data_IF_409586590027
#
_entry.id   IF_409586590027
#
_cell.length_a   1.000
_cell.length_b   1.000
_cell.length_c   1.000
_cell.angle_alpha   90.00
_cell.angle_beta   90.00
_cell.angle_gamma   90.00
#
_symmetry.space_group_name_H-M   'P 1'
#
loop_
_entity.id
_entity.type
_entity.pdbx_description
1 polymer ?
#
# COMPACT_ATOMS: atom_id res chain seq x y z
N UNK A 1 10.65 6.13 2.06
CA UNK A 1 10.13 6.27 1.06
C UNK A 1 9.25 5.21 0.43
N UNK A 2 8.31 5.37 -0.37
CA UNK A 2 6.91 4.35 -0.31
C UNK A 2 5.81 5.40 -1.89
N UNK A 3 6.45 5.00 -3.00
CA UNK A 3 5.94 6.14 -4.25
C UNK A 3 4.35 5.60 -4.18
N UNK A 4 3.53 4.81 -4.54
CA UNK A 4 2.39 4.22 -4.58
C UNK A 4 1.49 3.38 -3.87
N UNK A 5 2.12 2.73 -2.64
CA UNK A 5 1.56 1.93 -2.13
C UNK A 5 2.05 1.62 -0.58
N UNK A 6 1.69 1.90 0.48
CA UNK A 6 1.96 2.04 1.68
C UNK A 6 2.72 0.66 2.23
N UNK A 7 2.99 -0.57 1.89
CA UNK A 7 3.38 -1.41 2.33
C UNK A 7 4.75 -1.60 2.87
N UNK A 8 5.82 -0.56 2.83
CA UNK A 8 6.80 -0.21 3.55
C UNK A 8 6.77 0.50 5.19
N UNK A 9 5.53 1.35 4.98
CA UNK A 9 5.05 2.08 6.34
C UNK A 9 4.38 1.00 7.02
N UNK A 10 3.39 -0.40 6.31
CA UNK A 10 2.86 -0.98 7.11
C UNK A 10 3.79 -1.49 7.81
N UNK A 11 4.57 -2.49 7.02
CA UNK A 11 5.74 -2.77 7.62
C UNK A 11 6.69 -2.56 8.64
N UNK A 12 7.10 -1.78 8.57
CA UNK A 12 7.80 -0.30 9.63
C UNK A 12 7.24 -0.40 10.50
N UNK A 13 5.50 -0.10 10.57
CA UNK A 13 4.60 -0.09 11.85
C UNK A 13 4.68 -1.12 12.79
N UNK A 14 4.52 -2.51 12.06
CA UNK A 14 4.85 -4.05 12.62
C UNK A 14 5.65 -4.33 12.94
N UNK A 15 6.64 -3.65 12.87
CA UNK A 15 8.23 -3.91 13.51
C UNK A 15 8.67 -3.19 14.51
N UNK A 16 8.19 -1.70 14.44
CA UNK A 16 8.61 -0.83 15.62
C UNK A 16 7.47 -0.20 16.53
N UNK A 17 6.21 -0.43 15.75
CA UNK A 17 5.09 -0.26 17.11
C UNK A 17 5.11 1.58 17.37
N UNK A 18 5.10 2.36 16.15
CA UNK A 18 5.09 4.23 15.96
C UNK A 18 3.23 3.81 16.78
N UNK A 19 3.34 5.08 17.11
CA UNK A 19 2.05 5.72 18.01
C UNK A 19 0.89 5.70 17.00
N UNK A 20 1.39 5.90 15.84
CA UNK A 20 0.08 6.57 14.86
C UNK A 20 1.13 6.22 13.42
N UNK A 21 0.30 5.49 12.20
CA UNK A 21 0.54 5.30 10.89
C UNK A 21 -0.48 5.86 10.20
N UNK A 22 -0.13 6.52 9.00
CA UNK A 22 -1.11 7.06 8.35
C UNK A 22 -1.04 6.06 6.65
N UNK A 23 -2.31 5.22 6.60
CA UNK A 23 -1.75 4.35 5.25
C UNK A 23 -2.62 5.42 3.77
N UNK A 24 -2.01 5.73 3.11
CA UNK A 24 -2.60 5.83 1.46
C UNK A 24 -4.01 5.01 1.24
N UNK A 25 -3.68 3.89 1.33
CA UNK A 25 -4.56 3.09 1.24
C UNK A 25 -6.05 3.41 1.85
N UNK A 26 -6.12 3.26 3.29
CA UNK A 26 -7.51 4.19 3.93
C UNK A 26 -7.71 5.50 3.63
N UNK A 27 -6.61 6.52 3.44
CA UNK A 27 -6.50 7.38 3.35
C UNK A 27 -7.94 7.86 1.95
N UNK A 28 -7.36 6.90 0.65
CA UNK A 28 -8.34 7.22 -0.51
C UNK A 28 -9.51 6.50 -0.61
N UNK A 29 -9.26 5.34 0.34
CA UNK A 29 -10.48 4.80 0.13
C UNK A 29 -11.59 5.30 1.62
N UNK A 30 -11.48 6.18 2.65
CA UNK A 30 -12.35 7.03 3.56
C UNK A 30 -12.46 8.38 2.97
N UNK A 31 -11.93 8.80 1.87
CA UNK A 31 -11.73 9.89 1.12
C UNK A 31 -11.48 11.44 1.79
N UNK A 32 -10.60 10.95 2.69
CA UNK A 32 -9.69 12.07 3.90
C UNK A 32 -9.14 13.17 3.03
N UNK A 33 -9.13 14.45 3.83
CA UNK A 33 -8.59 15.74 3.38
C UNK A 33 -6.99 15.78 4.39
N UNK A 34 -6.78 17.00 3.57
CA UNK A 34 -5.51 17.32 4.45
C UNK A 34 -6.26 17.70 6.05
N UNK A 35 -7.18 18.72 6.50
CA UNK A 35 -7.96 19.05 7.29
C UNK A 35 -8.11 17.89 8.19
N UNK A 36 -8.86 16.66 7.77
CA UNK A 36 -8.94 15.66 8.38
C UNK A 36 -7.91 14.85 9.09
N UNK A 37 -6.94 14.88 8.33
CA UNK A 37 -5.70 14.34 8.50
C UNK A 37 -5.27 15.00 9.47
N UNK A 38 -4.85 16.20 9.42
CA UNK A 38 -4.28 17.12 10.19
C UNK A 38 -5.35 16.92 11.22
N UNK A 39 -6.59 16.93 11.74
CA UNK A 39 -7.41 16.85 12.88
C UNK A 39 -7.32 15.67 14.07
N UNK A 40 -7.21 14.30 12.44
CA UNK A 40 -6.64 13.08 13.22
C UNK A 40 -5.39 13.07 14.37
N UNK A 41 -4.69 13.93 13.59
CA UNK A 41 -3.09 13.79 14.18
C UNK A 41 -3.50 14.56 15.47
N UNK A 42 -3.91 15.72 15.46
CA UNK A 42 -4.30 16.67 16.93
C UNK A 42 -4.61 16.16 17.93
N UNK A 43 -6.22 15.44 17.11
CA UNK A 43 -6.74 14.24 18.35
C UNK A 43 -6.21 13.98 18.74
N UNK A 44 -5.01 12.62 18.47
CA UNK A 44 -4.40 11.79 18.69
C UNK A 44 -3.16 12.66 19.94
N UNK A 45 -2.72 13.55 19.61
CA UNK A 45 -1.65 14.19 20.27
C UNK A 45 -2.38 14.85 21.57
N UNK A 46 -3.90 15.53 21.62
CA UNK A 46 -4.87 15.89 22.83
C UNK A 46 -4.97 14.40 23.75
N UNK A 47 -5.16 13.14 23.15
CA UNK A 47 -5.55 11.90 24.09
C UNK A 47 -4.38 11.69 24.61
N UNK A 48 -3.52 11.73 23.85
CA UNK A 48 -1.90 11.53 24.92
C UNK A 48 -1.87 12.46 25.65
N UNK A 49 -1.79 13.92 25.51
CA UNK A 49 -1.56 14.80 26.84
C UNK A 49 -2.14 14.94 27.86
N UNK A 50 -3.68 14.02 27.56
CA UNK A 50 -4.40 13.96 28.20
C UNK A 50 -3.93 13.18 29.46
N UNK A 51 -3.33 12.22 29.18
CA UNK A 51 -2.53 10.89 30.34
C UNK A 51 -0.99 11.15 30.17
N UNK A 52 -0.51 12.45 30.52
CA UNK A 52 1.17 13.36 30.54
C UNK A 52 1.99 13.26 29.61
N UNK A 53 1.36 12.21 28.11
CA UNK A 53 2.32 11.68 27.19
C UNK A 53 2.34 12.69 26.32
N UNK A 54 3.70 13.23 26.31
CA UNK A 54 3.94 14.62 25.23
C UNK A 54 4.75 14.31 24.33
N UNK A 55 5.01 13.15 23.83
CA UNK A 55 5.61 12.76 22.91
C UNK A 55 5.30 11.34 22.38
N UNK A 56 5.31 11.22 20.74
CA UNK A 56 4.96 10.57 19.94
C UNK A 56 5.91 9.99 18.79
N UNK A 57 5.68 9.05 18.03
CA UNK A 57 5.85 9.27 16.36
C UNK A 57 5.26 8.43 15.38
N UNK A 58 5.08 8.94 14.32
CA UNK A 58 3.87 9.02 13.26
C UNK A 58 4.64 8.77 11.77
N UNK A 59 4.52 7.31 11.40
CA UNK A 59 5.24 7.19 10.45
C UNK A 59 3.82 7.44 9.11
N UNK A 60 4.77 8.07 7.98
CA UNK A 60 3.99 8.53 6.79
C UNK A 60 4.71 7.70 5.60
N UNK A 61 3.39 7.15 4.48
CA UNK A 61 3.91 6.97 3.43
C UNK A 61 4.87 8.18 2.73
N UNK A 62 5.54 8.10 1.86
CA UNK A 62 5.97 9.01 0.77
C UNK A 62 4.94 9.59 -0.30
N UNK A 63 4.22 8.61 -0.66
CA UNK A 63 2.97 8.84 -1.86
C UNK A 63 1.99 9.08 -1.29
N UNK A 64 1.58 9.35 0.42
CA UNK A 64 0.28 9.63 0.85
C UNK A 64 -0.46 11.15 0.49
N UNK A 65 0.81 12.06 -0.25
CA UNK A 65 0.10 13.21 -1.09
C UNK A 65 -0.83 12.85 -1.98
N UNK A 66 -0.70 12.32 -2.60
CA UNK A 66 -1.42 11.39 -4.10
C UNK A 66 -2.58 10.49 -3.46
N UNK A 67 -2.38 10.23 -2.32
CA UNK A 67 -3.29 9.53 -1.68
C UNK A 67 -4.73 10.53 -1.57
N UNK A 68 -4.56 11.79 -1.06
CA UNK A 68 -5.38 12.63 -0.52
C UNK A 68 -6.50 13.03 -1.67
N UNK A 69 -7.57 12.61 -1.97
CA UNK A 69 -8.46 13.15 -3.37
C UNK A 69 -8.43 14.97 -3.99
N UNK A 70 -7.86 15.81 -3.12
CA UNK A 70 -8.05 17.16 -3.13
C UNK A 70 -6.76 17.67 -3.67
N UNK A 71 -5.57 16.64 -2.92
CA UNK A 71 -4.34 16.88 -3.52
C UNK A 71 -4.35 16.21 -4.73
N UNK A 72 -4.62 14.89 -5.08
CA UNK A 72 -4.42 14.73 -6.37
C UNK A 72 -5.37 14.94 -7.62
N UNK A 73 -6.17 15.88 -7.17
CA UNK A 73 -6.79 16.93 -8.15
C UNK A 73 -6.27 18.03 -8.47
N UNK A 74 -5.75 18.99 -7.72
CA UNK A 74 -4.57 20.12 -7.58
C UNK A 74 -3.16 19.27 -8.13
N UNK A 75 -2.96 18.36 -8.33
CA UNK A 75 -1.61 18.03 -9.05
C UNK A 75 -1.47 17.75 -10.20
N UNK A 76 -2.75 17.22 -10.50
CA UNK A 76 -3.17 17.01 -11.79
C UNK A 76 -3.46 17.66 -12.57
N UNK A 77 -4.17 19.08 -12.26
CA UNK A 77 -4.59 19.96 -12.85
C UNK A 77 -3.32 20.89 -13.01
N UNK A 78 -2.19 20.93 -11.80
CA UNK A 78 -1.37 21.40 -12.47
C UNK A 78 0.01 20.86 -13.50
N UNK A 79 -0.05 19.71 -13.35
CA UNK A 79 0.66 18.66 -14.48
C UNK A 79 -0.04 19.12 -15.85
N UNK A 80 -1.32 19.33 -15.91
CA UNK A 80 -2.07 19.58 -17.53
C UNK A 80 -1.49 21.26 -17.36
N UNK A 81 -1.50 22.11 -16.87
CA UNK A 81 -1.01 23.20 -17.38
C UNK A 81 0.67 23.13 -17.55
N UNK A 82 1.12 22.36 -17.04
CA UNK A 82 2.77 22.15 -17.32
C UNK A 82 2.95 21.92 -18.48
N UNK A 83 2.56 20.89 -18.88
CA UNK A 83 1.94 19.79 -20.14
C UNK A 83 2.18 21.05 -21.38
N UNK A 84 0.91 21.61 -20.93
CA UNK A 84 0.49 23.39 -21.74
C UNK A 84 1.44 24.23 -21.89
N UNK A 85 2.69 24.32 -21.45
CA UNK A 85 3.81 25.15 -21.15
C UNK A 85 3.48 26.68 -20.92
N UNK A 86 2.46 26.26 -19.62
CA UNK A 86 2.21 27.23 -18.88
C UNK A 86 3.42 27.59 -17.76
N UNK A 87 4.14 28.79 -17.76
CA UNK A 87 4.92 29.08 -16.85
C UNK A 87 4.67 28.92 -15.45
N UNK A 88 5.34 28.23 -14.39
CA UNK A 88 4.80 27.64 -13.02
C UNK A 88 4.48 29.25 -12.31
N UNK A 89 4.62 30.35 -12.93
CA UNK A 89 4.56 31.49 -11.76
C UNK A 89 3.11 32.27 -12.20
N UNK A 90 2.40 31.39 -13.26
CA UNK A 90 0.97 31.73 -13.99
C UNK A 90 -0.18 30.66 -13.63
N UNK A 91 0.39 29.33 -13.05
CA UNK A 91 0.00 28.52 -12.94
C UNK A 91 -1.38 28.64 -11.87
N UNK A 92 -1.24 29.45 -10.96
CA UNK A 92 -2.22 29.96 -9.76
C UNK A 92 -3.44 30.46 -10.57
N UNK A 93 -3.39 31.49 -11.70
CA UNK A 93 -4.62 31.99 -11.82
C UNK A 93 -5.27 31.30 -12.83
N UNK A 94 -4.79 29.64 -13.47
CA UNK A 94 -5.14 28.93 -14.53
C UNK A 94 -5.84 27.72 -13.82
N UNK A 95 -5.63 27.80 -12.70
CA UNK A 95 -6.13 26.77 -12.21
C UNK A 95 -8.10 27.11 -11.46
N UNK A 96 -8.51 26.30 -11.45
CA UNK A 96 -9.75 25.76 -11.20
C UNK A 96 -10.14 26.53 -9.58
N UNK A 97 -11.29 27.40 -9.33
CA UNK A 97 -11.47 27.96 -8.20
C UNK A 97 -11.03 27.25 -6.96
N UNK A 98 -11.51 25.86 -6.88
CA UNK A 98 -11.33 24.74 -5.94
C UNK A 98 -9.58 24.46 -5.52
N UNK A 99 -9.24 24.61 -6.64
CA UNK A 99 -7.84 24.34 -6.64
C UNK A 99 -7.15 25.38 -6.36
N UNK A 100 -7.32 26.16 -6.73
CA UNK A 100 -6.83 27.81 -6.40
C UNK A 100 -6.47 27.97 -5.12
N UNK A 101 -7.88 27.84 -4.15
CA UNK A 101 -8.60 27.80 -2.80
C UNK A 101 -7.18 27.15 -1.74
N UNK A 102 -7.08 25.74 -2.51
CA UNK A 102 -6.50 24.79 -1.70
C UNK A 102 -4.78 25.41 -1.79
N UNK A 103 -4.56 25.41 -3.28
CA UNK A 103 -3.04 25.89 -4.00
C UNK A 103 -2.53 27.18 -2.30
N UNK A 104 -3.75 28.27 -2.74
CA UNK A 104 -3.21 29.23 -1.60
C UNK A 104 -3.24 29.13 -0.12
N UNK A 105 -4.15 27.77 0.06
CA UNK A 105 -3.56 27.29 1.65
C UNK A 105 -2.48 26.73 2.29
N UNK A 106 -2.05 26.29 0.81
CA UNK A 106 -0.57 25.36 1.21
C UNK A 106 0.53 26.36 1.33
N UNK A 107 1.42 26.18 2.33
CA UNK A 107 2.30 26.67 2.58
C UNK A 107 3.42 27.16 1.79
N UNK A 108 4.21 28.33 1.28
CA UNK A 108 4.76 28.79 0.40
C UNK A 108 6.03 27.76 -0.29
N UNK A 109 6.78 27.03 0.75
CA UNK A 109 7.57 25.54 0.83
C UNK A 109 6.96 24.92 -0.64
N UNK A 110 5.45 24.22 0.32
CA UNK A 110 4.90 23.07 -0.62
C UNK A 110 4.87 23.61 -2.12
N UNK A 111 3.77 24.93 -2.10
CA UNK A 111 3.47 25.51 -2.96
C UNK A 111 4.70 25.37 -4.61
N UNK A 112 5.69 25.44 -4.05
CA UNK A 112 7.12 25.31 -4.80
C UNK A 112 7.44 23.99 -4.95
N UNK A 113 7.46 23.13 -3.75
CA UNK A 113 7.95 21.83 -4.35
C UNK A 113 6.39 21.13 -5.53
N UNK A 114 5.24 21.48 -5.41
CA UNK A 114 4.18 21.28 -6.26
C UNK A 114 4.29 21.35 -7.77
N UNK A 115 5.00 22.48 -7.82
CA UNK A 115 5.08 23.08 -9.62
C UNK A 115 6.06 22.78 -9.69
N UNK A 116 6.79 21.78 -9.39
CA UNK A 116 8.24 20.87 -9.90
C UNK A 116 7.94 19.87 -11.10
N UNK A 117 8.24 19.90 -12.79
CA UNK A 117 7.90 19.05 -13.43
C UNK A 117 7.46 17.44 -13.20
N UNK A 118 6.43 17.15 -13.67
CA UNK A 118 6.18 15.30 -13.27
C UNK A 118 7.17 14.63 -13.74
N UNK A 119 7.84 13.94 -13.12
CA UNK A 119 8.22 12.37 -13.69
C UNK A 119 8.47 11.67 -15.49
N UNK A 120 8.93 11.13 -15.62
CA UNK A 120 8.78 10.59 -17.29
C UNK A 120 7.35 9.73 -17.28
N UNK A 121 7.23 9.30 -16.21
CA UNK A 121 5.73 8.45 -15.89
C UNK A 121 4.58 9.24 -15.86
N UNK A 122 4.70 10.44 -15.57
CA UNK A 122 3.52 11.71 -15.22
C UNK A 122 3.31 11.78 -13.98
N UNK A 123 3.95 10.95 -12.90
CA UNK A 123 3.96 10.97 -11.30
C UNK A 123 4.52 12.41 -11.22
N UNK A 124 3.66 12.81 -9.67
CA UNK A 124 4.79 13.73 -8.91
C UNK A 124 5.81 13.26 -8.87
N UNK A 125 6.98 14.15 -8.78
CA UNK A 125 8.10 14.31 -7.86
C UNK A 125 7.96 13.97 -6.20
N UNK A 126 7.60 12.52 -5.87
CA UNK A 126 7.26 12.41 -4.81
C UNK A 126 8.00 12.46 -3.73
N UNK A 127 9.35 12.26 -3.70
CA UNK A 127 10.32 12.34 -2.59
C UNK A 127 11.53 13.78 -2.46
N UNK A 128 10.20 14.60 -3.45
CA UNK A 128 10.75 16.03 -3.21
C UNK A 128 9.97 17.03 -2.62
N UNK A 129 8.55 16.16 -2.93
CA UNK A 129 7.79 16.95 -1.73
C UNK A 129 7.43 16.30 -0.31
N UNK A 130 7.85 17.07 0.45
CA UNK A 130 8.27 17.17 1.80
C UNK A 130 6.92 17.02 3.05
N UNK A 131 6.12 15.87 2.36
CA UNK A 131 4.85 15.78 3.12
C UNK A 131 4.23 15.79 4.84
N UNK A 132 5.65 15.06 5.26
CA UNK A 132 5.96 15.11 6.43
C UNK A 132 5.94 16.68 6.86
N UNK A 133 6.54 17.58 6.56
CA UNK A 133 6.55 19.04 6.75
C UNK A 133 5.44 19.82 6.52
N UNK A 134 4.92 19.09 5.65
CA UNK A 134 3.61 20.11 5.53
C UNK A 134 2.51 19.66 6.41
N UNK A 135 2.25 18.20 6.88
CA UNK A 135 1.48 17.93 8.29
C UNK A 135 1.76 18.11 9.70
N UNK A 136 3.15 18.62 9.74
CA UNK A 136 3.64 19.14 10.83
C UNK A 136 3.31 20.41 11.25
N UNK A 137 3.63 21.74 10.07
CA UNK A 137 2.86 22.93 9.73
C UNK A 137 1.71 23.37 10.31
N UNK A 138 0.57 22.04 9.58
CA UNK A 138 -0.42 22.05 9.53
C UNK A 138 -1.19 22.08 11.37
N UNK A 139 -0.42 20.50 11.66
CA UNK A 139 -0.52 20.47 13.24
C UNK A 139 -0.18 21.39 14.01
N UNK A 140 1.15 21.80 13.79
CA UNK A 140 1.55 23.16 14.47
C UNK A 140 0.17 24.45 14.78
N UNK A 141 -0.63 24.65 13.57
CA UNK A 141 -1.45 25.57 13.46
C UNK A 141 -2.49 25.40 14.24
N UNK A 142 -2.90 24.25 13.54
CA UNK A 142 -4.21 23.96 14.75
C UNK A 142 -4.00 23.51 16.09
N UNK A 143 -3.14 23.31 16.43
CA UNK A 143 -2.76 22.86 18.08
C UNK A 143 -2.47 24.25 18.61
N UNK A 144 -2.16 25.27 18.07
CA UNK A 144 -2.23 26.65 18.21
C UNK A 144 -3.48 27.29 18.87
N UNK A 145 -4.32 27.27 17.65
CA UNK A 145 -5.56 27.57 18.16
C UNK A 145 -6.73 26.97 18.69
N UNK A 146 -6.21 25.45 18.94
CA UNK A 146 -6.86 24.76 20.10
C UNK A 146 -6.25 25.65 21.59
N UNK A 147 -4.94 25.90 21.64
CA UNK A 147 -4.19 26.27 22.44
C UNK A 147 -5.18 27.71 23.11
N UNK A 148 -5.34 28.33 22.29
CA UNK A 148 -6.02 29.52 22.28
C UNK A 148 -7.25 29.50 22.20
N UNK A 149 -8.27 28.70 22.20
CA UNK A 149 -9.67 28.03 22.47
C UNK A 149 -9.25 27.32 23.82
N UNK A 150 -8.49 27.00 24.52
CA UNK A 150 -8.98 26.50 25.76
C UNK A 150 -9.13 25.02 25.50
N UNK A 151 -9.32 24.03 24.30
CA UNK A 151 -9.91 22.69 24.16
C UNK A 151 -8.19 21.75 24.51
N UNK A 152 -6.89 22.69 24.15
CA UNK A 152 -5.93 21.92 24.69
C UNK A 152 -5.20 22.29 25.49
N UNK A 153 -4.53 22.13 26.80
CA UNK A 153 -4.08 21.99 28.02
C UNK A 153 -2.57 21.57 28.16
N UNK A 154 -2.52 20.71 26.93
CA UNK A 154 -0.94 20.43 26.99
C UNK A 154 0.22 20.93 26.34
N UNK A 155 1.91 20.84 26.63
CA UNK A 155 2.69 21.08 26.40
C UNK A 155 2.65 22.28 25.12
N UNK A 156 3.62 22.81 24.43
CA UNK A 156 3.37 23.58 22.90
C UNK A 156 3.93 22.38 22.05
N UNK A 157 3.15 22.07 20.97
CA UNK A 157 3.66 20.91 19.93
C UNK A 157 4.92 21.25 18.98
N UNK A 158 5.82 20.44 18.88
CA UNK A 158 6.84 20.47 18.35
C UNK A 158 7.43 19.40 17.51
N UNK A 159 7.97 19.42 16.24
CA UNK A 159 7.61 18.36 15.45
C UNK A 159 9.29 17.76 15.39
N UNK A 160 9.42 17.07 15.30
CA UNK A 160 10.95 16.83 14.22
C UNK A 160 10.43 15.59 13.06
N UNK A 161 11.21 16.30 11.63
CA UNK A 161 10.39 15.79 10.40
C UNK A 161 11.97 14.90 9.85
N UNK A 162 11.87 13.35 9.91
CA UNK A 162 12.22 12.28 9.18
C UNK A 162 12.20 12.00 8.07
N UNK A 163 13.23 11.93 7.12
CA UNK A 163 12.80 11.18 5.32
C UNK A 163 13.83 10.16 5.65
N UNK A 164 13.10 8.99 5.67
CA UNK A 164 13.85 7.91 4.94
C UNK A 164 13.74 6.78 4.14
N UNK A 165 14.54 6.81 3.33
CA UNK A 165 14.88 6.38 2.05
C UNK A 165 15.76 6.10 0.93
N UNK A 166 16.83 7.57 0.51
CA UNK A 166 18.16 6.76 -0.35
C UNK A 166 19.28 5.79 0.82
N UNK A 167 19.80 6.11 1.63
CA UNK A 167 20.12 5.31 2.87
C UNK A 167 20.00 4.06 2.72
N UNK A 168 18.86 3.26 2.87
CA UNK A 168 17.77 2.17 2.34
C UNK A 168 18.19 1.51 1.26
N UNK A 169 18.08 2.04 0.08
CA UNK A 169 18.42 1.37 -1.55
C UNK A 169 19.69 1.02 -1.75
N UNK A 170 20.53 2.18 -1.08
CA UNK A 170 22.52 1.46 -1.15
C UNK A 170 22.87 0.88 -0.13
N UNK A 171 22.26 0.22 0.86
CA UNK A 171 22.48 -0.57 1.92
C UNK A 171 22.74 -2.25 1.52
N UNK A 172 23.35 -2.80 2.00
CA UNK A 172 23.91 -4.50 1.98
C UNK A 172 22.27 -5.15 2.24
N UNK A 173 22.04 -5.83 1.51
CA UNK A 173 20.47 -7.04 1.18
C UNK A 173 20.54 -7.38 2.53
N UNK A 174 19.13 -8.14 2.97
CA UNK A 174 19.21 -9.33 4.02
C UNK A 174 19.78 -10.43 3.50
N UNK A 175 20.04 -11.52 4.25
CA UNK A 175 19.96 -12.60 3.76
C UNK A 175 19.08 -13.69 2.75
N UNK A 176 17.88 -12.83 3.77
CA UNK A 176 16.61 -13.41 2.46
C UNK A 176 16.81 -12.87 1.74
N UNK A 177 16.65 -11.29 1.15
CA UNK A 177 16.87 -10.68 -0.12
C UNK A 177 18.37 -11.30 -0.97
N UNK A 178 19.89 -11.73 -1.01
CA UNK A 178 20.99 -12.18 -1.16
C UNK A 178 20.35 -13.94 -1.33
N UNK A 179 19.87 -14.63 -0.68
CA UNK A 179 19.23 -15.85 -0.81
C UNK A 179 18.13 -15.59 -2.25
N UNK A 180 17.19 -15.14 -2.12
CA UNK A 180 15.96 -14.70 -3.19
C UNK A 180 16.35 -13.95 -4.07
N UNK A 181 17.23 -13.25 -5.11
CA UNK A 181 18.33 -12.43 -5.63
C UNK A 181 19.09 -13.54 -6.34
N UNK A 182 19.50 -14.46 -5.61
CA UNK A 182 20.94 -15.60 -6.48
C UNK A 182 19.62 -16.64 -7.15
N UNK A 183 18.64 -16.94 -6.33
CA UNK A 183 16.92 -17.87 -6.83
C UNK A 183 17.16 -17.53 -7.92
N UNK A 184 16.19 -16.46 -8.16
CA UNK A 184 15.74 -15.46 -9.07
C UNK A 184 16.74 -15.20 -10.34
N UNK A 185 18.07 -15.12 -10.07
CA UNK A 185 19.24 -15.30 -11.34
C UNK A 185 19.53 -16.88 -11.97
N UNK A 186 19.07 -17.47 -10.99
CA UNK A 186 19.25 -19.02 -11.82
C UNK A 186 17.91 -19.46 -12.72
N UNK A 187 16.57 -19.04 -11.90
CA UNK A 187 15.73 -19.62 -13.09
C UNK A 187 15.68 -18.66 -13.86
N UNK A 188 16.51 -17.30 -13.81
CA UNK A 188 16.28 -16.48 -15.09
C UNK A 188 17.15 -17.39 -16.24
N UNK A 189 18.43 -17.86 -15.78
CA UNK A 189 19.26 -19.18 -16.48
C UNK A 189 18.52 -20.12 -16.86
N UNK A 190 17.49 -20.58 -16.26
CA UNK A 190 17.01 -22.08 -17.12
C UNK A 190 15.49 -21.62 -17.91
N UNK A 191 14.58 -20.32 -18.08
CA UNK A 191 13.80 -19.76 -18.54
C UNK A 191 14.81 -19.72 -19.79
N UNK A 192 16.17 -19.31 -19.80
CA UNK A 192 16.64 -18.91 -21.16
C UNK A 192 17.70 -19.83 -21.73
N UNK A 193 17.72 -21.18 -21.23
CA UNK A 193 18.36 -22.26 -21.13
C UNK A 193 17.08 -23.15 -22.21
N UNK A 194 15.61 -23.30 -21.51
CA UNK A 194 14.63 -23.24 -21.93
C UNK A 194 14.33 -22.65 -23.37
N UNK A 195 14.93 -21.77 -24.14
CA UNK A 195 14.18 -21.32 -25.30
C UNK A 195 13.30 -20.37 -24.79
N UNK A 196 12.61 -19.71 -23.93
CA UNK A 196 11.55 -18.92 -23.40
C UNK A 196 11.74 -17.51 -23.26
N UNK A 197 10.92 -16.92 -23.90
CA UNK A 197 10.55 -15.00 -23.40
C UNK A 197 9.74 -14.92 -23.25
N UNK A 198 9.68 -13.74 -22.78
CA UNK A 198 8.47 -12.95 -21.82
C UNK A 198 7.99 -13.70 -20.61
N UNK A 199 8.91 -14.14 -20.25
CA UNK A 199 8.24 -14.38 -18.24
C UNK A 199 9.44 -13.80 -17.54
N UNK A 200 8.38 -13.85 -16.70
CA UNK A 200 9.43 -13.07 -15.38
C UNK A 200 9.47 -14.27 -14.27
N UNK A 201 10.71 -14.63 -13.70
CA UNK A 201 10.95 -15.50 -12.51
C UNK A 201 10.45 -15.36 -11.65
N UNK A 202 9.70 -16.50 -10.94
CA UNK A 202 8.86 -16.68 -9.73
C UNK A 202 9.61 -17.91 -9.18
N UNK A 203 9.52 -16.92 -7.76
CA UNK A 203 9.49 -17.81 -6.39
C UNK A 203 8.67 -18.49 -5.19
N UNK A 204 8.03 -19.18 -4.80
CA UNK A 204 6.99 -19.20 -4.10
C UNK A 204 7.30 -20.16 -2.55
N UNK A 205 6.80 -20.16 -1.66
CA UNK A 205 7.13 -20.67 -0.43
C UNK A 205 7.91 -20.01 0.35
N UNK A 206 8.40 -18.73 -0.03
CA UNK A 206 9.05 -17.72 0.65
C UNK A 206 9.07 -17.58 2.23
N UNK A 207 8.40 -18.36 3.13
CA UNK A 207 7.66 -18.37 3.93
C UNK A 207 8.77 -19.49 4.98
N UNK A 208 9.25 -20.58 4.19
CA UNK A 208 9.78 -21.72 4.52
C UNK A 208 11.30 -21.44 4.55
N UNK A 209 11.92 -22.17 5.19
CA UNK A 209 13.62 -22.32 4.53
C UNK A 209 13.47 -22.57 3.29
N UNK A 210 14.88 -21.98 2.89
CA UNK A 210 15.24 -22.05 1.35
C UNK A 210 15.52 -23.29 0.06
N UNK A 211 15.74 -24.51 1.08
CA UNK A 211 15.35 -25.60 0.69
C UNK A 211 13.96 -26.07 -0.13
N UNK A 212 13.21 -25.21 0.82
CA UNK A 212 11.45 -26.00 0.24
C UNK A 212 11.00 -24.61 -0.74
N UNK A 213 11.72 -23.75 -1.33
CA UNK A 213 11.25 -22.95 -2.17
C UNK A 213 10.80 -23.26 -3.43
N UNK A 214 9.89 -23.20 -4.08
CA UNK A 214 9.52 -23.70 -5.46
C UNK A 214 9.52 -22.69 -6.46
N UNK A 215 10.69 -22.71 -7.38
CA UNK A 215 10.89 -21.77 -8.77
C UNK A 215 9.95 -22.64 -9.87
N UNK A 216 9.84 -21.02 -10.22
CA UNK A 216 9.17 -21.32 -11.55
C UNK A 216 9.21 -19.54 -12.65
N UNK A 217 8.15 -19.39 -13.44
CA UNK A 217 8.27 -18.67 -14.33
C UNK A 217 6.46 -18.02 -14.80
N UNK A 218 6.37 -17.11 -14.58
CA UNK A 218 5.23 -16.91 -15.03
C UNK A 218 5.40 -15.19 -16.13
N UNK A 219 4.26 -15.76 -17.59
CA UNK A 219 4.63 -14.46 -18.44
C UNK A 219 3.86 -13.38 -18.48
N UNK A 220 5.01 -12.42 -18.81
CA UNK A 220 4.75 -11.13 -18.21
C UNK A 220 2.85 -10.69 -18.75
N UNK A 221 2.98 -10.77 -19.81
CA UNK A 221 1.44 -10.48 -20.33
C UNK A 221 0.08 -11.25 -18.85
N UNK A 222 0.39 -12.15 -18.28
CA UNK A 222 -0.76 -12.57 -17.83
C UNK A 222 -0.98 -11.64 -16.41
N UNK A 223 0.16 -10.96 -16.15
CA UNK A 223 0.17 -10.04 -14.87
C UNK A 223 -0.25 -8.27 -15.52
N UNK A 224 -0.44 -8.28 -17.00
CA UNK A 224 -0.88 -6.73 -18.06
C UNK A 224 -2.27 -6.32 -17.56
N UNK A 225 -2.66 -5.48 -17.26
CA UNK A 225 -4.20 -5.13 -17.76
C UNK A 225 -3.83 -3.60 -18.35
N UNK A 226 -5.17 -3.40 -19.29
CA UNK A 226 -5.07 -2.35 -20.13
C UNK A 226 -5.84 -1.19 -19.68
N UNK A 227 -5.75 0.08 -18.81
CA UNK A 227 -6.36 0.52 -18.05
C UNK A 227 -6.80 2.08 -19.14
N UNK A 228 -8.05 1.73 -19.35
CA UNK A 228 -8.29 3.18 -20.54
C UNK A 228 -8.38 4.21 -19.78
N UNK A 229 -7.24 5.38 -20.25
CA UNK A 229 -7.02 6.59 -19.16
C UNK A 229 -7.67 7.04 -20.53
N UNK A 230 -8.82 7.25 -19.61
CA UNK A 230 -9.80 8.59 -19.75
C UNK A 230 -9.80 10.00 -19.26
N UNK A 231 -8.99 10.95 -19.86
CA UNK A 231 -8.96 12.62 -19.35
C UNK A 231 -7.99 13.18 -19.57
N UNK A 232 -7.61 13.58 -20.90
CA UNK A 232 -6.65 14.31 -21.25
C UNK A 232 -7.38 15.05 -22.96
N UNK A 233 -8.18 15.56 -23.11
CA UNK A 233 -8.71 16.56 -24.61
C UNK A 233 -6.96 16.18 -25.92
N UNK A 234 -7.18 15.08 -26.53
CA UNK A 234 -6.36 14.91 -27.72
C UNK A 234 -5.56 13.72 -27.13
N UNK A 235 -5.58 13.11 -25.91
CA UNK A 235 -4.81 11.65 -25.64
C UNK A 235 -5.42 10.44 -26.48
N UNK A 236 -4.50 9.73 -27.25
CA UNK A 236 -5.00 8.52 -27.82
C UNK A 236 -5.45 7.66 -27.46
N UNK A 237 -6.51 7.28 -27.54
CA UNK A 237 -7.82 5.83 -27.20
C UNK A 237 -7.40 4.99 -26.82
N UNK A 238 -6.41 4.42 -27.05
CA UNK A 238 -5.19 3.28 -26.87
C UNK A 238 -4.45 3.15 -25.21
N UNK A 239 -5.63 2.15 -24.99
CA UNK A 239 -4.66 2.43 -23.09
C UNK A 239 -3.48 1.44 -23.70
N UNK A 240 -2.80 1.91 -22.03
CA UNK A 240 -1.05 1.27 -23.17
C UNK A 240 -1.08 0.41 -21.89
N UNK A 241 -0.86 -0.89 -21.94
CA UNK A 241 -0.71 -1.86 -21.11
C UNK A 241 0.43 -2.14 -20.21
N UNK A 242 0.10 -2.24 -18.78
CA UNK A 242 1.13 -2.29 -17.77
C UNK A 242 0.65 -3.31 -16.65
N UNK A 243 1.81 -3.31 -15.98
CA UNK A 243 1.43 -3.89 -14.39
C UNK A 243 1.28 -2.94 -13.18
N UNK A 244 0.21 -3.13 -13.07
CA UNK A 244 -0.50 -2.54 -11.78
C UNK A 244 0.27 -2.44 -10.90
N UNK A 245 0.88 -1.72 -9.65
CA UNK A 245 1.38 -1.79 -8.63
C UNK A 245 0.06 -2.31 -7.68
N UNK A 246 0.53 -3.83 -6.66
CA UNK A 246 -0.55 -4.06 -5.81
C UNK A 246 -0.03 -2.71 -4.88
N UNK A 247 -1.46 -2.63 -4.08
CA UNK A 247 -1.24 -1.73 -2.71
C UNK A 247 -1.94 -2.51 -1.94
N UNK A 248 -1.70 -2.15 -0.60
CA UNK A 248 -2.06 -2.70 0.47
C UNK A 248 -3.31 -3.18 0.72
N UNK A 249 -3.86 -4.47 0.82
CA UNK A 249 -4.76 -4.99 1.25
C UNK A 249 -5.61 -4.74 2.53
N UNK A 250 -6.40 -3.42 2.72
CA UNK A 250 -7.76 -3.24 3.55
C UNK A 250 -8.59 -4.51 4.49
N UNK A 251 -8.23 -5.87 3.72
CA UNK A 251 -9.01 -6.86 4.23
C UNK A 251 -7.70 -7.71 4.53
N UNK A 252 -6.41 -7.48 4.25
CA UNK A 252 -5.65 -8.68 4.37
C UNK A 252 -5.20 -8.67 5.99
N UNK A 253 -4.24 -10.14 6.11
CA UNK A 253 -3.74 -10.35 7.42
C UNK A 253 -2.85 -8.93 8.49
N UNK A 254 -2.10 -9.05 7.30
CA UNK A 254 -0.96 -7.75 7.94
C UNK A 254 -1.48 -6.38 8.36
N UNK A 255 -2.66 -5.91 7.57
CA UNK A 255 -3.37 -4.64 8.30
C UNK A 255 -4.45 -5.23 8.86
N UNK A 256 -5.25 -6.75 9.41
CA UNK A 256 -5.56 -6.72 10.30
C UNK A 256 -5.00 -6.79 11.74
N UNK A 257 -4.04 -6.78 11.59
CA UNK A 257 -2.73 -7.10 12.90
C UNK A 257 -2.55 -6.09 12.87
N UNK A 258 -2.19 -4.90 12.37
CA UNK A 258 -2.16 -3.61 12.44
C UNK A 258 -3.38 -3.16 13.59
N UNK A 259 -4.45 -3.12 12.85
CA UNK A 259 -5.99 -2.74 12.93
C UNK A 259 -6.51 -2.85 14.79
N UNK A 260 -5.78 -4.42 14.59
CA UNK A 260 -6.22 -4.92 16.37
C UNK A 260 -5.43 -4.49 17.34
N UNK A 261 -4.18 -3.45 16.94
CA UNK A 261 -3.21 -3.18 18.20
C UNK A 261 -3.25 -1.79 17.54
N UNK A 262 -3.43 -1.06 16.81
CA UNK A 262 -3.34 0.74 16.63
C UNK A 262 -3.37 1.56 18.03
N UNK A 263 -4.77 1.06 18.50
CA UNK A 263 -5.31 1.57 19.28
C UNK A 263 -4.03 1.56 20.97
N UNK A 264 -4.16 0.29 20.99
CA UNK A 264 -2.44 -0.14 22.20
C UNK A 264 -1.28 1.00 22.01
N UNK A 265 -1.26 0.83 20.05
CA UNK A 265 0.31 1.33 19.87
C UNK A 265 0.22 3.26 20.45
N UNK A 266 -1.21 3.94 19.87
CA UNK A 266 -1.48 4.90 19.91
C UNK A 266 -0.76 5.52 21.81
N UNK A 267 -1.69 4.44 22.49
CA UNK A 267 -1.69 4.87 23.76
C UNK A 267 -0.56 4.47 24.92
N UNK A 268 -0.23 3.72 24.79
CA UNK A 268 0.43 2.10 25.76
C UNK A 268 2.18 2.27 24.73
N UNK A 269 2.75 3.14 24.47
CA UNK A 269 3.64 3.28 24.54
C UNK A 269 4.76 2.19 24.10
N UNK A 270 3.84 1.42 23.05
CA UNK A 270 4.92 -0.13 23.07
C UNK A 270 5.62 -0.28 22.54
N UNK A 271 6.68 0.99 22.20
CA UNK A 271 7.72 0.42 20.83
C UNK A 271 8.82 -0.46 20.88
N UNK A 272 9.03 -0.89 19.86
CA UNK A 272 10.06 -2.21 19.52
C UNK A 272 10.92 -1.30 18.71
N UNK A 273 12.03 -2.14 19.08
CA UNK A 273 13.72 -1.72 18.56
C UNK A 273 14.18 -3.02 17.97
N UNK A 274 14.10 -3.30 16.83
CA UNK A 274 14.18 -4.79 15.67
C UNK A 274 15.88 -5.04 15.74
N UNK A 275 16.73 -3.66 15.93
CA UNK A 275 18.02 -3.78 15.88
C UNK A 275 18.31 -3.88 14.09
N UNK A 276 20.06 -4.03 13.92
CA UNK A 276 20.54 -3.85 12.62
C UNK A 276 20.56 -5.29 11.84
N UNK A 277 20.47 -5.06 10.84
CA UNK A 277 20.59 -6.41 10.08
C UNK A 277 21.85 -7.23 10.65
N UNK A 278 21.55 -8.69 10.80
CA UNK A 278 22.58 -9.68 11.23
C UNK A 278 22.56 -10.43 9.88
N UNK A 279 23.62 -10.85 9.84
CA UNK A 279 24.45 -11.88 9.07
C UNK A 279 24.62 -13.20 8.94
N UNK A 280 24.67 -13.20 10.38
CA UNK A 280 25.19 -14.99 11.27
C UNK A 280 24.09 -14.40 12.85
N UNK A 281 24.06 -15.69 13.59
CA UNK A 281 23.12 -16.19 14.73
C UNK A 281 21.81 -16.40 14.46
N UNK A 282 20.97 -15.79 15.18
CA UNK A 282 19.22 -16.06 15.34
C UNK A 282 18.65 -15.03 14.78
N UNK A 283 19.28 -13.83 14.59
CA UNK A 283 18.57 -12.64 13.60
C UNK A 283 18.68 -13.41 12.42
N UNK A 284 19.58 -13.82 11.10
CA UNK A 284 20.27 -13.96 10.19
C UNK A 284 19.10 -14.37 9.23
N UNK A 285 18.41 -15.12 9.87
CA UNK A 285 17.11 -15.75 8.83
C UNK A 285 15.67 -15.00 9.25
N UNK A 286 15.78 -13.88 10.09
CA UNK A 286 14.73 -12.49 10.38
C UNK A 286 13.92 -12.53 8.35
N UNK A 287 12.78 -12.35 8.44
CA UNK A 287 11.50 -12.33 7.41
C UNK A 287 10.50 -11.31 8.12
N UNK A 288 10.02 -10.46 6.65
CA UNK A 288 9.55 -9.39 6.72
C UNK A 288 7.96 -10.07 8.18
N UNK A 289 7.73 -9.72 8.69
CA UNK A 289 6.07 -9.67 9.21
C UNK A 289 4.78 -9.89 8.36
N UNK A 290 5.13 -8.73 7.27
CA UNK A 290 3.84 -9.36 6.29
C UNK A 290 4.23 -10.42 5.58
N UNK A 291 5.26 -10.60 5.11
CA UNK A 291 5.45 -12.25 4.18
C UNK A 291 4.99 -13.13 5.44
N UNK A 292 5.41 -12.84 6.92
CA UNK A 292 4.95 -14.18 7.82
C UNK A 292 3.61 -14.32 7.65
N UNK A 293 2.81 -13.12 8.10
CA UNK A 293 1.50 -13.41 8.47
C UNK A 293 0.57 -13.27 7.32
N UNK A 294 0.91 -12.98 5.71
CA UNK A 294 0.30 -13.42 4.83
C UNK A 294 0.12 -14.54 4.30
N UNK A 295 -1.39 -14.68 4.38
CA UNK A 295 -2.25 -16.66 4.16
C UNK A 295 -2.17 -16.51 2.61
N UNK A 296 -1.27 -15.70 1.50
CA UNK A 296 -1.11 -16.05 0.42
C UNK A 296 -0.69 -17.42 -0.36
N UNK A 297 -1.20 -18.38 0.39
CA UNK A 297 -1.11 -19.84 0.19
C UNK A 297 -2.85 -20.51 -0.50
N UNK A 298 -2.76 -19.39 -1.62
CA UNK A 298 -3.57 -19.46 -3.00
C UNK A 298 -3.28 -20.85 -3.45
N UNK A 299 -2.20 -21.52 -3.60
CA UNK A 299 -1.65 -22.42 -4.39
C UNK A 299 -2.12 -23.61 -3.42
N UNK A 300 -1.61 -23.50 -2.71
CA UNK A 300 -2.32 -24.30 -1.21
C UNK A 300 -3.30 -24.68 -0.93
N UNK A 301 -4.27 -23.80 -1.31
CA UNK A 301 -5.81 -23.72 -1.32
C UNK A 301 -6.56 -24.20 -1.84
N UNK A 302 -5.80 -24.14 -3.33
CA UNK A 302 -6.02 -24.20 -4.71
C UNK A 302 -6.11 -26.17 -4.75
N UNK A 303 -4.79 -26.67 -4.17
CA UNK A 303 -4.57 -27.91 -4.30
C UNK A 303 -5.41 -28.43 -3.22
N UNK A 304 -5.39 -27.72 -1.96
CA UNK A 304 -6.43 -28.90 -1.03
C UNK A 304 -7.91 -28.86 -1.36
N UNK A 305 -8.47 -27.94 -2.73
CA UNK A 305 -9.68 -27.95 -2.80
C UNK A 305 -9.72 -29.19 -4.01
N UNK A 306 -8.22 -29.55 -4.74
CA UNK A 306 -8.46 -30.08 -5.58
C UNK A 306 -8.20 -31.53 -5.13
N UNK A 307 -7.42 -31.82 -3.79
CA UNK A 307 -7.21 -32.73 -2.89
C UNK A 307 -8.98 -33.58 -2.31
N UNK A 308 -9.61 -32.54 -2.05
CA UNK A 308 -10.99 -32.89 -1.64
C UNK A 308 -11.72 -33.30 -3.02
N UNK A 309 -11.98 -32.66 -4.22
CA UNK A 309 -12.39 -33.26 -5.35
C UNK A 309 -11.88 -34.79 -5.83
N UNK A 310 -10.76 -34.99 -5.40
CA UNK A 310 -10.29 -36.23 -5.89
C UNK A 310 -10.72 -37.38 -4.78
N UNK A 311 -10.77 -37.09 -3.48
CA UNK A 311 -11.36 -37.58 -2.25
C UNK A 311 -12.55 -38.06 -2.65
N UNK A 312 -13.42 -36.99 -3.14
CA UNK A 312 -14.81 -37.51 -3.55
C UNK A 312 -15.09 -38.11 -4.66
N UNK A 313 -13.92 -37.82 -5.73
CA UNK A 313 -14.03 -38.90 -6.92
C UNK A 313 -13.74 -40.25 -6.82
N UNK A 314 -12.89 -40.43 -5.62
CA UNK A 314 -12.46 -41.88 -4.83
C UNK A 314 -13.69 -42.73 -4.07
N UNK A 315 -14.74 -41.38 -3.64
CA UNK A 315 -15.72 -42.18 -3.27
C UNK A 315 -16.88 -42.25 -3.86
N UNK A 316 -17.16 -41.45 -4.97
CA UNK A 316 -18.14 -41.85 -5.89
C UNK A 316 -17.54 -42.68 -7.20
N UNK A 317 -17.08 -43.99 -7.21
CA UNK A 317 -16.22 -44.85 -8.01
C UNK A 317 -17.74 -45.40 -8.60
N UNK A 318 -17.18 -46.61 -9.53
CA UNK A 318 -18.44 -47.37 -9.95
C UNK A 318 -18.56 -48.78 -8.73
N UNK A 319 -19.71 -49.03 -8.41
CA UNK A 319 -19.91 -49.52 -7.48
C UNK A 319 -20.49 -48.74 -6.01
N UNK A 320 -20.56 -47.31 -6.47
CA UNK A 320 -21.26 -46.78 -4.98
C UNK A 320 -22.91 -46.66 -4.65
N UNK A 321 -23.18 -46.70 -3.55
CA UNK A 321 -24.81 -46.73 -3.21
C UNK A 321 -25.31 -45.60 -4.11
N UNK A 322 -26.42 -45.46 -4.43
CA UNK A 322 -27.25 -44.34 -5.12
C UNK A 322 -27.25 -43.53 -4.17
N UNK A 323 -27.58 -43.45 -2.75
CA UNK A 323 -27.64 -42.11 -1.95
C UNK A 323 -26.35 -41.73 -2.08
N UNK A 324 -25.16 -42.27 -2.00
CA UNK A 324 -23.68 -41.34 -1.99
C UNK A 324 -24.10 -40.43 -3.26
N UNK A 325 -24.19 -41.04 -4.19
CA UNK A 325 -24.55 -40.62 -5.52
C UNK A 325 -25.11 -39.63 -5.84
N UNK A 326 -26.37 -39.22 -5.46
CA UNK A 326 -27.38 -38.46 -4.82
C UNK A 326 -26.97 -37.23 -3.49
N UNK A 327 -26.35 -37.49 -2.68
CA UNK A 327 -25.63 -36.85 -1.61
C UNK A 327 -24.35 -36.14 -2.57
N UNK A 328 -23.85 -36.61 -3.50
CA UNK A 328 -21.95 -36.07 -3.69
C UNK A 328 -22.68 -34.93 -4.69
N UNK A 329 -23.74 -35.46 -6.21
CA UNK A 329 -24.11 -34.16 -6.66
C UNK A 329 -25.12 -33.10 -6.29
N UNK A 330 -25.68 -33.32 -5.17
CA UNK A 330 -26.67 -32.61 -4.74
C UNK A 330 -25.21 -31.05 -3.76
N UNK A 331 -24.47 -32.15 -3.10
CA UNK A 331 -23.95 -30.95 -2.43
C UNK A 331 -22.69 -29.92 -3.42
N UNK A 332 -22.38 -30.74 -4.47
CA UNK A 332 -21.41 -30.16 -5.94
C UNK A 332 -22.58 -29.11 -6.47
N UNK A 333 -23.72 -29.42 -6.61
CA UNK A 333 -24.39 -28.51 -7.61
C UNK A 333 -24.68 -27.03 -6.57
N UNK A 334 -24.82 -27.46 -5.54
CA UNK A 334 -25.05 -25.99 -4.22
C UNK A 334 -23.79 -25.35 -4.31
N UNK A 335 -22.72 -26.04 -4.23
CA UNK A 335 -21.52 -25.18 -4.39
C UNK A 335 -21.37 -24.62 -5.21
N UNK A 336 -21.67 -24.86 -6.41
CA UNK A 336 -21.23 -24.35 -8.17
C UNK A 336 -22.52 -23.27 -8.40
N UNK A 337 -23.67 -23.66 -7.50
CA UNK A 337 -24.54 -22.21 -7.34
C UNK A 337 -24.17 -21.06 -6.51
N UNK A 338 -23.60 -21.39 -5.39
CA UNK A 338 -22.80 -20.47 -4.68
C UNK A 338 -21.81 -19.74 -5.33
N UNK A 339 -21.28 -20.43 -5.86
CA UNK A 339 -19.66 -19.93 -6.82
C UNK A 339 -20.27 -18.94 -7.55
N UNK A 340 -21.54 -19.31 -8.34
CA UNK A 340 -21.82 -18.48 -9.65
C UNK A 340 -22.62 -17.15 -9.43
N UNK A 341 -23.34 -17.37 -8.46
CA UNK A 341 -24.17 -16.27 -7.92
C UNK A 341 -22.47 -15.11 -6.82
N UNK A 342 -21.49 -15.75 -6.49
CA UNK A 342 -20.61 -15.25 -5.95
C UNK A 342 -19.82 -14.14 -6.97
N UNK A 343 -19.57 -15.35 -7.92
CA UNK A 343 -18.63 -14.79 -9.30
C UNK A 343 -19.49 -13.83 -10.27
N UNK A 344 -20.83 -13.72 -10.14
CA UNK A 344 -22.24 -12.87 -10.77
C UNK A 344 -22.05 -11.50 -10.15
N UNK A 345 -21.02 -11.14 -8.74
CA UNK A 345 -21.21 -9.83 -8.23
C UNK A 345 -20.16 -9.06 -9.16
N UNK A 346 -20.35 -8.30 -10.34
CA UNK A 346 -19.44 -7.18 -10.13
C UNK A 346 -18.85 -6.05 -9.45
N UNK A 347 -17.90 -5.31 -9.25
CA UNK A 347 -17.42 -4.10 -8.82
C UNK A 347 -18.39 -3.23 -9.14
N UNK A 348 -19.75 -2.44 -8.61
CA UNK A 348 -20.69 -1.82 -9.14
C UNK A 348 -21.65 -1.48 -8.18
N UNK A 349 -20.99 -0.78 -6.67
CA UNK A 349 -21.66 -0.24 -6.18
C UNK A 349 -21.48 1.44 -6.56
N UNK A 350 -21.26 1.96 -7.31
CA UNK A 350 -21.34 2.97 -7.87
C UNK A 350 -22.59 3.49 -7.76
N UNK A 351 -23.09 3.97 -7.03
CA UNK A 351 -24.76 4.65 -6.66
C UNK A 351 -25.14 5.25 -8.16
N UNK A 352 -26.27 5.03 -8.65
CA UNK A 352 -26.96 6.32 -9.35
C UNK A 352 -27.54 7.07 -8.85
N UNK A 353 -27.37 8.77 -8.80
CA UNK A 353 -27.60 10.15 -8.37
C UNK A 353 -26.56 10.62 -7.58
#
# INVERSE_FOLDING_TARGET
MGRKASHVALECTLQSHPNMVILGEEVAVSKLTLFDLTKQICDAVQARAQQDKYHGVILLPEGLIESIPEVYALLKEIHGLLKQGVNPDKISLQLSPWASALFEFLPPFIKKQLLLYPESDDSAQLSQIETEKLLAHLVEKEMITRMKEGTYKGKKFNAICHFFGYQARGSLPSKFDCDYAYVLGHICYHILAAGLNGYMATTTNLKNPVNKWRCGAAPITAMMTVKRWAQSPGASSIGKPAIHPATVDLKGKAYELLRQNAANFLMDDLYRNPGPLQFDGPGADSKTVSLCVEDQDYMGRIKKLQDYLDKIRGIVKPGCSQDVLKAALSVLASVTDVLSTMSSTPANSQGSL
#
